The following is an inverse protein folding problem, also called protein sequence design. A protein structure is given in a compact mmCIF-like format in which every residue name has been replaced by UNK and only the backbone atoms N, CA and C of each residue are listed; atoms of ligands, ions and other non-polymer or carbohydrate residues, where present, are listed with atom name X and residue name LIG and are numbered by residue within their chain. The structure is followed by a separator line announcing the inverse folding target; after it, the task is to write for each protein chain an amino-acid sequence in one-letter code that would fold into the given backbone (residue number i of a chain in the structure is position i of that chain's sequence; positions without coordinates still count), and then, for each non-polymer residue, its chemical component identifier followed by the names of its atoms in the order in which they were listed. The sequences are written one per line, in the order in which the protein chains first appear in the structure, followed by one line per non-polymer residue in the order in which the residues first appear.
data_IF_835285280957
#
_entry.id   IF_835285280957
#
_cell.length_a   1.000
_cell.length_b   1.000
_cell.length_c   1.000
_cell.angle_alpha   90.00
_cell.angle_beta   90.00
_cell.angle_gamma   90.00
#
_symmetry.space_group_name_H-M   'P 1'
#
loop_
_entity.id
_entity.type
_entity.pdbx_description
1 polymer ?
#
# COMPACT_ATOMS: atom_id res chain seq x y z
N UNK A 1 3.39 34.36 11.08
CA UNK A 1 3.91 32.86 10.85
C UNK A 1 2.49 31.44 10.68
N UNK A 2 1.79 31.58 11.78
CA UNK A 2 0.76 30.84 11.46
C UNK A 2 -0.38 30.97 10.71
N UNK A 3 -0.40 32.34 10.30
CA UNK A 3 -1.33 32.96 8.74
C UNK A 3 -0.76 32.47 7.56
N UNK A 4 0.56 32.18 7.78
CA UNK A 4 1.02 32.17 6.55
C UNK A 4 0.98 30.19 5.89
N UNK A 5 1.29 30.02 6.79
CA UNK A 5 1.12 28.01 7.22
C UNK A 5 -0.52 27.42 6.48
N UNK A 6 -1.14 28.80 7.15
CA UNK A 6 -3.04 28.25 7.20
C UNK A 6 -2.51 28.52 5.42
N UNK A 7 -2.89 30.06 4.80
CA UNK A 7 -2.58 30.12 3.70
C UNK A 7 -2.21 29.26 2.12
N UNK A 8 -0.87 28.60 2.73
CA UNK A 8 -0.36 27.40 2.04
C UNK A 8 -1.15 27.06 1.88
N UNK A 9 -1.86 25.97 2.89
CA UNK A 9 -2.54 24.77 2.94
C UNK A 9 -3.67 24.91 2.25
N UNK A 10 -4.31 26.20 2.18
CA UNK A 10 -5.38 26.39 1.51
C UNK A 10 -4.47 26.16 -0.07
N UNK A 11 -3.84 26.81 -0.39
CA UNK A 11 -3.77 26.90 -1.68
C UNK A 11 -3.07 25.47 -2.22
N UNK A 12 -1.83 24.62 -1.75
CA UNK A 12 -1.84 23.31 -2.03
C UNK A 12 -2.98 22.62 -1.96
N UNK A 13 -4.12 22.37 -1.56
CA UNK A 13 -5.32 21.49 -1.08
C UNK A 13 -5.93 22.07 -2.63
N UNK A 14 -6.32 23.48 -3.23
CA UNK A 14 -6.78 23.88 -4.35
C UNK A 14 -6.27 22.76 -5.18
N UNK A 15 -4.69 23.05 -5.23
CA UNK A 15 -3.78 22.48 -6.02
C UNK A 15 -4.13 21.22 -6.54
N UNK A 16 -4.01 20.41 -5.65
CA UNK A 16 -4.59 18.79 -5.58
C UNK A 16 -6.01 18.82 -6.11
N UNK A 17 -7.23 19.83 -5.94
CA UNK A 17 -8.12 19.52 -6.43
C UNK A 17 -8.05 19.52 -7.85
N UNK A 18 -7.19 20.33 -8.58
CA UNK A 18 -6.95 20.62 -9.94
C UNK A 18 -6.24 19.62 -10.44
N UNK A 19 -5.71 18.74 -9.84
CA UNK A 19 -4.92 17.61 -9.97
C UNK A 19 -5.52 16.64 -10.47
N UNK A 20 -6.49 16.16 -9.08
CA UNK A 20 -8.05 15.41 -9.52
C UNK A 20 -8.51 15.82 -10.39
N UNK A 21 -9.30 16.32 -10.65
CA UNK A 21 -9.85 17.12 -12.46
C UNK A 21 -9.21 16.58 -13.55
N UNK A 22 -8.01 17.00 -13.55
CA UNK A 22 -6.82 16.19 -14.96
C UNK A 22 -6.72 14.70 -14.56
N UNK A 23 -6.54 14.06 -13.54
CA UNK A 23 -6.27 12.43 -13.32
C UNK A 23 -5.21 12.43 -12.95
N UNK A 24 -4.52 13.28 -12.28
CA UNK A 24 -3.26 13.52 -11.63
C UNK A 24 -3.12 13.05 -10.17
N UNK A 25 -3.55 11.78 -10.09
CA UNK A 25 -3.49 11.23 -8.76
C UNK A 25 -2.48 11.44 -7.98
N UNK A 26 -1.43 10.63 -8.51
CA UNK A 26 0.00 11.33 -8.10
C UNK A 26 0.52 12.83 -7.05
N UNK A 27 0.25 13.48 -8.65
CA UNK A 27 0.55 15.18 -8.45
C UNK A 27 -0.82 15.08 -7.16
N UNK A 28 -2.17 15.18 -7.31
CA UNK A 28 -2.92 15.31 -6.08
C UNK A 28 -2.49 14.61 -4.73
N UNK A 29 -1.68 13.31 -4.64
CA UNK A 29 -1.44 13.26 -3.05
C UNK A 29 0.02 13.75 -2.65
N UNK A 30 0.61 14.17 -3.41
CA UNK A 30 1.94 15.53 -3.49
C UNK A 30 1.51 15.97 -2.65
N UNK A 31 0.44 17.11 -3.28
CA UNK A 31 -0.05 18.74 -3.12
C UNK A 31 -0.77 18.19 -1.57
N UNK A 32 -1.20 17.24 -1.66
CA UNK A 32 -2.37 16.87 -0.15
C UNK A 32 -1.52 16.56 0.45
N UNK A 33 -0.28 16.47 0.37
CA UNK A 33 0.88 15.92 1.55
C UNK A 33 1.34 17.27 2.21
N UNK A 34 1.92 18.32 1.12
CA UNK A 34 2.62 19.82 1.50
C UNK A 34 1.47 20.11 2.38
N UNK A 35 0.00 20.03 1.77
CA UNK A 35 -0.91 20.95 2.89
C UNK A 35 -1.10 20.30 4.37
N UNK A 36 -1.31 19.19 4.45
CA UNK A 36 -0.98 18.57 5.55
C UNK A 36 0.16 18.82 6.52
N UNK A 37 1.33 19.08 5.86
CA UNK A 37 2.89 19.74 6.91
C UNK A 37 1.95 20.46 7.27
N UNK A 38 1.41 21.75 7.02
CA UNK A 38 1.21 22.99 7.19
C UNK A 38 -0.25 22.69 8.50
N UNK A 39 -0.94 22.42 8.02
CA UNK A 39 -2.66 21.69 8.70
C UNK A 39 -2.35 20.52 8.65
N UNK A 40 -2.35 19.85 9.62
CA UNK A 40 -1.96 18.07 9.49
C UNK A 40 -3.69 17.48 9.63
N UNK A 41 -5.04 18.78 10.36
CA UNK A 41 -6.01 18.43 10.83
C UNK A 41 -7.04 19.23 9.47
N UNK A 42 -6.45 19.47 8.42
CA UNK A 42 -7.07 20.14 7.26
C UNK A 42 -8.10 19.24 6.29
N UNK A 43 -9.53 18.96 6.59
CA UNK A 43 -10.25 18.10 6.05
C UNK A 43 -10.47 17.99 4.52
N UNK A 44 -10.39 19.20 3.92
CA UNK A 44 -10.15 18.86 2.16
C UNK A 44 -9.17 18.34 1.85
N UNK A 45 -8.10 18.40 2.00
CA UNK A 45 -6.62 17.52 1.90
C UNK A 45 -6.93 16.39 2.42
N UNK A 46 -7.28 15.61 3.83
CA UNK A 46 -7.27 14.61 4.06
C UNK A 46 -8.52 13.74 2.86
N UNK A 47 -9.49 14.37 2.68
CA UNK A 47 -10.74 13.95 1.84
C UNK A 47 -9.58 13.51 0.60
N UNK A 48 -8.95 14.68 -0.46
CA UNK A 48 -8.49 14.69 -2.01
C UNK A 48 -7.76 13.35 -1.80
N UNK A 49 -6.76 13.57 -0.78
CA UNK A 49 -5.65 12.25 -0.53
C UNK A 49 -6.18 10.97 -0.75
N UNK A 50 -7.21 10.76 0.65
CA UNK A 50 -7.82 9.56 0.79
C UNK A 50 -8.94 9.12 -1.22
N UNK A 51 -9.17 9.98 -1.62
CA UNK A 51 -9.89 9.88 -3.08
C UNK A 51 -8.78 9.88 -4.25
N UNK A 52 -7.71 10.26 -4.03
CA UNK A 52 -6.69 9.99 -5.18
C UNK A 52 -5.31 8.75 -4.55
N UNK A 53 -5.43 8.18 -3.36
CA UNK A 53 -4.85 6.64 -3.16
C UNK A 53 -5.72 5.97 -3.44
N UNK A 54 -7.65 6.05 -3.21
CA UNK A 54 -8.37 4.99 -3.70
C UNK A 54 -8.56 4.54 -5.16
N UNK A 55 -8.31 5.93 -6.47
CA UNK A 55 -7.76 5.73 -7.65
C UNK A 55 -6.13 4.88 -7.75
N UNK A 56 -5.93 5.29 -6.97
CA UNK A 56 -4.15 4.78 -7.41
C UNK A 56 -4.03 2.88 -6.84
N UNK A 57 -4.36 2.93 -5.90
CA UNK A 57 -5.33 1.02 -5.68
C UNK A 57 -4.50 0.13 -5.21
N UNK A 58 -2.94 0.42 -5.27
CA UNK A 58 -2.20 -0.25 -4.72
C UNK A 58 -2.28 -0.50 -3.64
N UNK A 59 -1.38 -1.67 -2.72
CA UNK A 59 -1.64 -1.76 -1.51
C UNK A 59 -1.54 -0.38 -0.11
N UNK A 60 -0.45 0.17 -0.63
CA UNK A 60 0.29 0.84 0.52
C UNK A 60 -0.68 2.42 0.24
N UNK A 61 -1.24 2.70 -1.33
CA UNK A 61 -2.18 3.73 -1.26
C UNK A 61 -3.69 3.50 -0.29
N UNK A 62 -4.03 2.76 -0.61
CA UNK A 62 -5.42 2.19 -0.12
C UNK A 62 -5.05 2.34 1.14
N UNK A 63 -4.48 1.25 2.06
CA UNK A 63 -3.95 1.82 3.02
C UNK A 63 -3.88 3.02 4.03
N UNK A 64 -3.22 4.17 3.18
CA UNK A 64 -3.35 5.24 3.21
C UNK A 64 -4.39 6.32 3.59
N UNK A 65 -5.36 5.50 2.67
CA UNK A 65 -6.79 5.70 2.34
C UNK A 65 -7.84 5.73 3.47
N UNK A 66 -7.64 4.61 3.56
CA UNK A 66 -8.34 4.18 4.82
C UNK A 66 -7.93 5.33 6.41
N UNK A 67 -6.20 5.04 6.73
CA UNK A 67 -6.65 6.32 7.46
C UNK A 67 -7.00 7.54 7.24
N UNK A 68 -6.37 8.01 6.32
CA UNK A 68 -7.32 9.40 6.11
C UNK A 68 -8.65 9.68 6.71
N UNK A 69 -9.74 8.37 5.96
CA UNK A 69 -11.23 8.39 6.25
C UNK A 69 -11.51 8.12 7.99
N UNK A 70 -10.52 7.20 8.60
CA UNK A 70 -10.71 7.24 9.80
C UNK A 70 -10.31 8.30 10.59
N UNK A 71 -9.39 8.98 10.43
CA UNK A 71 -8.89 10.33 10.72
C UNK A 71 -10.47 11.28 10.55
N UNK A 72 -10.76 11.49 9.87
CA UNK A 72 -11.83 12.39 8.95
C UNK A 72 -13.05 12.01 9.77
N UNK A 73 -13.29 10.54 10.47
CA UNK A 73 -14.20 10.34 10.50
C UNK A 73 -14.28 10.70 12.28
N UNK A 74 -13.21 10.77 12.75
CA UNK A 74 -12.88 10.96 14.45
C UNK A 74 -13.16 12.47 14.44
N UNK A 75 -12.71 13.26 13.81
CA UNK A 75 -13.08 14.76 13.34
C UNK A 75 -14.36 15.61 13.99
N UNK A 76 -14.59 16.18 14.86
CA UNK A 76 -15.70 16.75 14.83
C UNK A 76 -16.04 17.79 13.97
N UNK A 77 -15.26 18.53 13.05
CA UNK A 77 -15.51 20.24 12.08
C UNK A 77 -15.86 19.41 10.63
N UNK A 78 -16.35 17.85 10.94
CA UNK A 78 -16.23 17.17 9.50
C UNK A 78 -17.93 17.37 9.35
N UNK A 79 -18.14 17.86 7.83
CA UNK A 79 -19.33 17.93 7.77
C UNK A 79 -20.66 17.33 7.39
N UNK A 80 -21.64 16.97 7.63
CA UNK A 80 -22.79 16.19 8.06
C UNK A 80 -22.45 14.88 6.59
N UNK A 81 -22.42 15.96 5.21
CA UNK A 81 -23.03 15.40 4.44
C UNK A 81 -21.70 14.46 3.72
N UNK A 82 -20.31 14.72 4.40
CA UNK A 82 -18.92 13.64 4.10
C UNK A 82 -19.42 12.39 5.23
N UNK A 83 -19.79 12.56 6.38
CA UNK A 83 -19.91 11.77 7.17
C UNK A 83 -20.71 10.36 6.53
N UNK A 84 -21.67 10.41 5.54
CA UNK A 84 -22.49 9.23 5.18
C UNK A 84 -21.46 8.65 4.58
N UNK A 85 -20.90 9.57 3.30
CA UNK A 85 -19.71 8.61 2.58
C UNK A 85 -18.60 7.88 3.29
N UNK A 86 -18.27 8.81 4.48
CA UNK A 86 -16.73 8.28 5.38
C UNK A 86 -17.24 6.87 5.72
N UNK A 87 -18.67 6.61 5.86
CA UNK A 87 -19.19 5.62 6.83
C UNK A 87 -18.81 3.92 5.82
N UNK A 88 -19.91 4.24 4.26
CA UNK A 88 -19.82 3.78 3.63
C UNK A 88 -18.43 3.51 3.06
N UNK A 89 -17.17 3.79 2.66
CA UNK A 89 -15.82 3.82 2.98
C UNK A 89 -15.14 3.14 3.23
N UNK A 90 -15.16 3.28 4.77
CA UNK A 90 -14.72 2.50 6.45
C UNK A 90 -15.17 0.75 6.41
N UNK A 91 -16.34 0.82 5.49
CA UNK A 91 -16.95 -0.31 5.23
C UNK A 91 -16.33 -1.40 4.01
N UNK A 92 -16.15 -0.63 3.09
CA UNK A 92 -15.67 -0.48 1.64
C UNK A 92 -14.35 -1.42 1.54
N UNK A 93 -13.64 -0.16 1.91
CA UNK A 93 -12.09 -0.14 1.91
C UNK A 93 -11.38 -1.35 2.48
N UNK A 94 -11.38 -2.12 3.64
CA UNK A 94 -10.68 -3.06 4.51
C UNK A 94 -10.93 -4.41 3.53
N UNK A 95 -12.08 -5.00 3.26
CA UNK A 95 -11.95 -6.40 1.88
C UNK A 95 -10.86 -6.04 0.86
N UNK A 96 -10.92 -4.48 -0.05
CA UNK A 96 -10.16 -4.07 -1.07
C UNK A 96 -8.81 -4.44 -0.28
N UNK A 97 -8.29 -3.89 0.76
CA UNK A 97 -7.10 -3.64 1.37
C UNK A 97 -6.32 -5.44 1.25
N UNK A 98 -7.17 -6.04 1.57
CA UNK A 98 -6.93 -7.72 2.08
C UNK A 98 -6.71 -7.96 0.91
N UNK A 99 -7.16 -8.29 -0.42
CA UNK A 99 -7.39 -8.57 -1.42
C UNK A 99 -6.21 -7.99 -2.37
N UNK A 100 -6.11 -6.63 -2.20
CA UNK A 100 -4.80 -6.03 -2.77
C UNK A 100 -3.42 -6.63 -2.33
N UNK A 101 -4.05 -6.67 -1.04
CA UNK A 101 -2.09 -6.84 -0.18
C UNK A 101 -1.83 -9.07 -0.20
N UNK A 102 -3.54 -9.57 -0.56
CA UNK A 102 -3.18 -10.57 -0.62
C UNK A 102 -1.70 -11.24 -2.29
N UNK A 103 -2.64 -10.58 -3.17
CA UNK A 103 -2.07 -10.20 -4.87
C UNK A 103 -1.08 -9.91 -4.83
N UNK A 104 -0.55 -8.55 -3.84
CA UNK A 104 0.94 -8.10 -3.86
C UNK A 104 1.98 -8.68 -3.48
N UNK A 105 1.70 -9.34 -2.58
CA UNK A 105 2.31 -10.50 -1.31
C UNK A 105 2.65 -11.98 -2.23
N UNK A 106 1.40 -12.50 -2.80
CA UNK A 106 2.24 -13.58 -3.69
C UNK A 106 2.59 -12.91 -4.84
N UNK A 107 2.97 -12.30 -5.57
CA UNK A 107 3.81 -11.51 -6.50
C UNK A 107 4.99 -11.26 -5.93
N UNK A 108 5.34 -10.71 -4.99
CA UNK A 108 6.66 -10.43 -4.10
C UNK A 108 7.23 -11.65 -4.02
N UNK A 109 6.17 -13.04 -3.06
CA UNK A 109 6.75 -14.56 -3.05
C UNK A 109 7.40 -14.58 -4.11
N UNK A 110 6.76 -15.04 -4.96
CA UNK A 110 6.97 -15.49 -6.46
C UNK A 110 8.59 -14.83 -7.26
N UNK A 111 8.89 -13.41 -7.09
CA UNK A 111 9.73 -12.65 -7.03
C UNK A 111 11.32 -12.92 -6.14
N UNK A 112 10.93 -13.10 -4.97
CA UNK A 112 11.53 -13.36 -4.06
C UNK A 112 12.23 -14.74 -4.56
N UNK A 113 11.10 -15.77 -4.84
CA UNK A 113 11.58 -17.49 -4.99
C UNK A 113 12.38 -17.24 -6.53
N UNK A 114 12.21 -16.56 -7.80
CA UNK A 114 12.91 -16.31 -8.98
C UNK A 114 14.40 -15.36 -8.32
N UNK A 115 14.48 -14.72 -7.64
CA UNK A 115 15.69 -14.71 -7.27
C UNK A 115 16.42 -15.22 -6.95
N UNK A 116 16.07 -16.04 -5.65
CA UNK A 116 16.50 -17.36 -4.94
C UNK A 116 16.73 -18.12 -5.79
N UNK A 117 16.33 -19.10 -6.62
CA UNK A 117 16.77 -20.03 -7.66
C UNK A 117 17.68 -19.70 -8.56
N UNK A 118 17.96 -18.30 -9.52
CA UNK A 118 18.94 -17.50 -9.98
C UNK A 118 20.04 -17.63 -9.18
N UNK A 119 19.78 -17.16 -8.32
CA UNK A 119 21.07 -16.96 -7.41
C UNK A 119 21.66 -18.66 -7.05
N UNK A 120 20.96 -19.29 -6.64
CA UNK A 120 21.37 -21.12 -6.60
C UNK A 120 21.50 -21.53 -7.77
N UNK A 121 21.18 -21.17 -8.57
CA UNK A 121 20.94 -21.85 -9.71
C UNK A 121 23.14 -21.13 -10.29
N UNK A 122 23.53 -20.35 -10.01
CA UNK A 122 24.70 -19.64 -9.96
C UNK A 122 25.70 -20.67 -9.45
N UNK A 123 25.18 -21.13 -8.61
CA UNK A 123 26.02 -22.25 -7.64
C UNK A 123 25.57 -23.85 -8.15
N UNK A 124 25.12 -23.93 -9.49
CA UNK A 124 24.91 -25.16 -9.92
C UNK A 124 23.30 -25.59 -8.77
N UNK A 125 22.87 -25.05 -7.89
CA UNK A 125 21.76 -25.58 -7.16
C UNK A 125 20.61 -25.03 -7.14
N UNK A 126 19.45 -25.94 -7.06
CA UNK A 126 18.11 -25.06 -6.75
C UNK A 126 17.07 -24.78 -5.80
N UNK A 127 16.49 -24.76 -5.41
CA UNK A 127 15.42 -24.52 -4.13
C UNK A 127 14.99 -26.02 -4.18
N UNK A 128 14.50 -26.94 -5.45
CA UNK A 128 14.50 -28.08 -5.25
C UNK A 128 15.43 -29.16 -4.90
N UNK A 129 16.10 -29.05 -5.06
CA UNK A 129 17.47 -30.19 -4.32
C UNK A 129 17.67 -30.10 -2.95
N UNK A 130 16.42 -29.43 -1.97
CA UNK A 130 16.52 -29.39 -0.73
C UNK A 130 15.45 -30.22 -0.10
N UNK A 131 15.13 -31.71 -0.48
CA UNK A 131 13.89 -32.06 0.53
C UNK A 131 13.65 -31.90 1.99
N UNK A 132 12.83 -31.62 2.67
CA UNK A 132 12.39 -31.74 3.58
C UNK A 132 11.85 -32.97 3.70
N UNK A 133 11.65 -33.97 5.12
CA UNK A 133 10.78 -35.05 5.53
C UNK A 133 10.75 -34.48 6.82
N UNK A 134 9.82 -34.37 6.90
CA UNK A 134 9.14 -34.90 8.79
C UNK A 134 9.26 -36.50 9.07
N UNK A 135 9.94 -36.03 10.32
CA UNK A 135 9.91 -37.38 10.81
C UNK A 135 8.86 -36.98 12.05
N UNK A 136 7.91 -38.71 12.18
CA UNK A 136 7.03 -39.25 13.04
C UNK A 136 6.99 -38.24 14.97
N UNK A 137 8.56 -38.46 14.58
CA UNK A 137 9.03 -37.63 16.41
C UNK A 137 9.07 -35.57 16.09
N UNK A 138 8.47 -34.95 15.06
CA UNK A 138 8.82 -33.88 15.57
C UNK A 138 9.99 -33.20 14.38
N UNK A 139 10.71 -34.10 14.53
CA UNK A 139 12.20 -33.56 13.94
C UNK A 139 11.37 -32.99 12.19
N UNK A 140 12.15 -32.10 11.46
CA UNK A 140 12.62 -31.15 10.30
C UNK A 140 13.91 -31.80 9.49
N UNK A 141 13.94 -33.28 8.90
CA UNK A 141 15.47 -33.21 8.24
C UNK A 141 15.34 -32.67 7.19
N UNK A 142 16.40 -32.00 6.64
CA UNK A 142 16.94 -31.36 5.40
C UNK A 142 17.74 -32.42 4.70
N UNK A 143 17.33 -33.01 3.54
CA UNK A 143 17.77 -33.98 2.52
C UNK A 143 18.34 -33.15 1.62
N UNK A 144 19.37 -32.90 1.02
CA UNK A 144 20.17 -32.60 -0.11
C UNK A 144 19.85 -33.65 -1.38
N UNK A 145 19.30 -33.68 -2.46
CA UNK A 145 19.72 -34.44 -3.84
C UNK A 145 19.75 -33.75 -4.45
N UNK A 146 20.99 -33.94 -5.20
CA UNK A 146 21.55 -32.87 -6.38
C UNK A 146 21.18 -33.79 -7.62
N UNK A 147 20.92 -32.44 -8.65
CA UNK A 147 20.33 -32.81 -9.84
C UNK A 147 21.28 -33.54 -10.10
N UNK A 148 21.16 -34.60 -11.08
CA UNK A 148 21.86 -35.59 -11.89
C UNK A 148 21.93 -34.88 -12.79
N UNK A 149 23.52 -34.29 -13.45
CA UNK A 149 23.83 -33.52 -14.49
C UNK A 149 23.94 -34.26 -15.89
N UNK A 150 22.63 -34.11 -16.30
CA UNK A 150 23.29 -34.91 -18.05
C UNK A 150 23.87 -34.17 -18.33
N UNK A 151 25.50 -34.68 -18.13
CA UNK A 151 26.62 -34.51 -19.43
C UNK A 151 26.36 -34.93 -20.90
N UNK A 152 26.22 -33.93 -21.38
CA UNK A 152 26.85 -33.83 -22.81
C UNK A 152 27.83 -32.86 -23.06
#
# INVERSE_FOLDING_TARGET
MHECAKSRAVIYANLAACHLKLEDNAGAVKACNEALLDDPAYIKALHRRAQANETIGNWSSLSSALDDYKTLSQMHETPASLRATLRTKLQTLPPRIEEVGKKEKEEMMQKLKGVGDSVLGWFGLSTDNFKITQQEGGGSSIQFVPNQGTKK
#
